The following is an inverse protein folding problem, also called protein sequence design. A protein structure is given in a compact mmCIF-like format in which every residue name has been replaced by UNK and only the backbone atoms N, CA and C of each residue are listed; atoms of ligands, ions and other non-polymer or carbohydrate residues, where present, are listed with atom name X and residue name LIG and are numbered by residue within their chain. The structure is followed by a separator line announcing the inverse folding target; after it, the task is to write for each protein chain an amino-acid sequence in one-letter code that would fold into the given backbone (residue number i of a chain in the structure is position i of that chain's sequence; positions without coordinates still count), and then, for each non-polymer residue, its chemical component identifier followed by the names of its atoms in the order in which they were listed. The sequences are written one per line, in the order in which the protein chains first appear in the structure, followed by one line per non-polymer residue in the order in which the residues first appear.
data_IF_454593995939
#
_entry.id   IF_454593995939
#
_cell.length_a   1.000
_cell.length_b   1.000
_cell.length_c   1.000
_cell.angle_alpha   90.00
_cell.angle_beta   90.00
_cell.angle_gamma   90.00
#
_symmetry.space_group_name_H-M   'P 1'
#
loop_
_entity.id
_entity.type
_entity.pdbx_description
1 polymer ?
#
# COMPACT_ATOMS: atom_id res chain seq x y z
N UNK A 1 49.64 4.14 18.62
CA UNK A 1 47.71 4.45 19.28
C UNK A 1 47.09 4.41 17.69
N UNK A 2 47.97 4.13 16.96
CA UNK A 2 47.07 3.79 15.66
C UNK A 2 46.90 2.57 15.21
N UNK A 3 47.92 1.78 15.48
CA UNK A 3 47.82 0.02 14.95
C UNK A 3 46.65 -0.71 15.80
N UNK A 4 46.31 -0.87 16.81
CA UNK A 4 45.26 -0.96 18.03
C UNK A 4 43.59 -1.07 16.79
N UNK A 5 43.62 0.61 16.35
CA UNK A 5 42.30 0.91 15.60
C UNK A 5 42.34 0.26 14.25
N UNK A 6 43.17 -0.02 13.79
CA UNK A 6 42.93 -0.75 12.11
C UNK A 6 43.02 -2.73 12.95
N UNK A 7 43.26 -3.19 14.00
CA UNK A 7 43.25 -4.41 14.17
C UNK A 7 41.59 -4.77 14.73
N UNK A 8 40.93 -3.40 15.30
CA UNK A 8 39.16 -4.03 15.61
C UNK A 8 38.87 -3.59 14.28
N UNK A 9 38.95 -3.09 13.23
CA UNK A 9 38.18 -3.03 11.86
C UNK A 9 38.31 -4.33 11.52
N UNK A 10 39.44 -5.14 11.19
CA UNK A 10 39.91 -6.01 10.69
C UNK A 10 38.91 -7.46 11.27
N UNK A 11 39.07 -7.47 12.38
CA UNK A 11 38.19 -8.15 13.35
C UNK A 11 37.03 -8.18 13.28
N UNK A 12 36.47 -7.37 12.95
CA UNK A 12 34.81 -7.53 13.06
C UNK A 12 34.10 -7.79 11.45
N UNK A 13 35.41 -7.81 10.45
CA UNK A 13 35.06 -8.55 8.68
C UNK A 13 34.99 -9.80 9.44
N UNK A 14 36.42 -10.07 10.12
CA UNK A 14 36.78 -12.00 10.31
C UNK A 14 35.63 -12.84 10.87
N UNK A 15 34.66 -11.99 12.24
CA UNK A 15 34.62 -12.59 13.00
C UNK A 15 32.71 -12.18 13.75
N UNK A 16 32.33 -10.98 12.54
CA UNK A 16 31.24 -10.20 13.13
C UNK A 16 29.68 -10.36 12.15
N UNK A 17 29.94 -10.79 10.66
CA UNK A 17 29.12 -10.66 9.93
C UNK A 17 28.22 -11.97 9.13
N UNK A 18 27.87 -12.75 10.33
CA UNK A 18 27.00 -13.92 10.11
C UNK A 18 25.37 -13.14 10.72
N UNK A 19 25.68 -12.13 10.44
CA UNK A 19 23.87 -11.38 10.54
C UNK A 19 23.14 -11.70 9.17
N UNK A 20 22.29 -12.45 8.48
CA UNK A 20 21.76 -12.93 7.63
C UNK A 20 20.91 -12.11 7.92
N UNK A 21 20.39 -10.71 7.93
CA UNK A 21 19.08 -9.98 7.97
C UNK A 21 18.65 -10.37 6.04
N UNK A 22 17.51 -11.58 6.43
CA UNK A 22 16.98 -12.26 5.66
C UNK A 22 15.49 -11.54 6.37
N UNK A 23 14.84 -10.46 6.23
CA UNK A 23 13.96 -9.79 6.81
C UNK A 23 13.27 -10.43 5.52
N UNK A 24 12.12 -11.22 5.35
CA UNK A 24 11.10 -10.97 4.25
C UNK A 24 10.43 -9.82 4.83
N UNK A 25 10.81 -8.76 4.21
CA UNK A 25 9.74 -7.78 4.02
C UNK A 25 8.96 -7.48 3.58
N UNK A 26 7.77 -8.30 3.82
CA UNK A 26 6.56 -8.60 3.13
C UNK A 26 6.09 -6.51 3.76
N UNK A 27 6.28 -5.85 2.66
CA UNK A 27 5.28 -4.86 2.35
C UNK A 27 4.04 -4.42 2.53
N UNK A 28 3.23 -3.73 3.24
CA UNK A 28 2.43 -4.13 3.71
C UNK A 28 1.67 -3.77 2.29
N UNK A 29 0.44 -4.52 1.82
CA UNK A 29 -0.34 -4.52 0.57
C UNK A 29 -0.91 -2.95 0.49
N UNK A 30 -0.84 -2.18 1.52
CA UNK A 30 -1.53 -0.62 1.69
C UNK A 30 -0.59 0.22 2.25
N UNK A 31 -0.21 1.54 1.48
CA UNK A 31 0.07 2.24 2.64
C UNK A 31 -1.07 3.38 2.65
N UNK A 32 -1.13 4.72 3.20
CA UNK A 32 -1.99 5.62 3.52
C UNK A 32 -1.10 6.73 4.04
N UNK A 33 -0.96 7.94 3.63
CA UNK A 33 -0.76 9.31 4.63
C UNK A 33 -1.86 9.98 4.51
N UNK A 34 -2.66 10.84 5.65
CA UNK A 34 -3.14 11.09 6.00
C UNK A 34 -2.97 13.11 5.11
N UNK A 35 -3.87 13.20 5.17
CA UNK A 35 -4.52 14.98 5.04
C UNK A 35 -5.68 15.47 4.02
N UNK A 36 -5.96 16.98 4.02
CA UNK A 36 -7.42 17.39 3.61
C UNK A 36 -7.97 16.29 2.46
N UNK A 37 -6.94 16.34 1.61
CA UNK A 37 -7.22 15.29 0.29
C UNK A 37 -6.51 13.89 0.11
N UNK A 38 -6.94 13.41 0.05
CA UNK A 38 -6.59 12.03 0.14
C UNK A 38 -6.21 11.34 -1.33
N UNK A 39 -5.36 11.10 -2.13
CA UNK A 39 -5.09 10.64 -3.40
C UNK A 39 -5.25 9.12 -3.46
N UNK A 40 -5.95 8.48 -4.42
CA UNK A 40 -5.61 7.07 -4.26
C UNK A 40 -4.80 6.64 -5.50
N UNK A 41 -3.93 5.67 -5.32
CA UNK A 41 -2.94 4.90 -5.70
C UNK A 41 -2.55 3.68 -5.75
N UNK A 42 -2.67 2.97 -7.25
CA UNK A 42 -2.39 1.98 -7.38
C UNK A 42 -0.94 1.10 -8.11
N UNK A 43 -0.27 0.51 -7.50
CA UNK A 43 0.77 -0.03 -8.38
C UNK A 43 1.27 -1.13 -8.42
N UNK A 44 2.06 -1.90 -8.87
CA UNK A 44 2.42 -3.10 -8.99
C UNK A 44 3.50 -3.14 -8.45
N UNK A 45 3.39 -3.05 -7.08
CA UNK A 45 4.65 -3.39 -5.78
C UNK A 45 5.34 -4.38 -6.17
N UNK A 46 4.46 -5.74 -5.97
CA UNK A 46 4.35 -7.10 -6.13
C UNK A 46 4.09 -7.27 -7.72
N UNK A 47 4.85 -8.72 -8.19
CA UNK A 47 4.51 -8.95 -9.30
C UNK A 47 3.68 -10.21 -8.74
N UNK A 48 3.16 -10.75 -10.15
CA UNK A 48 1.82 -12.49 -9.84
C UNK A 48 2.64 -13.56 -9.26
N UNK A 49 1.51 -13.58 -8.56
CA UNK A 49 2.28 -14.48 -7.48
C UNK A 49 1.62 -16.22 -8.07
N UNK A 50 1.24 -16.82 -6.75
CA UNK A 50 0.34 -18.05 -7.09
C UNK A 50 -0.97 -17.98 -6.69
N UNK A 51 -1.70 -19.15 -7.14
CA UNK A 51 -3.10 -19.17 -6.88
C UNK A 51 -3.04 -19.70 -4.83
N UNK A 52 -2.40 -19.95 -4.50
CA UNK A 52 -2.16 -19.82 -2.92
C UNK A 52 -1.47 -18.91 -2.14
N UNK A 53 -0.84 -17.98 -3.23
CA UNK A 53 -0.19 -16.23 -2.76
C UNK A 53 -0.94 -15.30 -3.77
N UNK A 54 -1.60 -14.67 -3.60
CA UNK A 54 -1.56 -13.45 -5.20
C UNK A 54 -0.80 -12.84 -5.44
N UNK A 55 0.36 -12.61 -4.74
CA UNK A 55 1.23 -11.62 -4.60
C UNK A 55 2.71 -12.25 -4.32
N UNK A 56 3.40 -11.85 -5.51
CA UNK A 56 5.07 -12.94 -5.55
C UNK A 56 5.86 -11.64 -5.05
N UNK A 57 6.93 -11.86 -5.66
CA UNK A 57 8.35 -10.99 -5.40
C UNK A 57 8.05 -9.83 -5.56
N UNK A 58 9.00 -8.52 -4.99
CA UNK A 58 8.96 -7.30 -5.26
C UNK A 58 9.22 -6.55 -6.73
N UNK A 59 8.29 -5.93 -7.09
CA UNK A 59 9.14 -5.19 -8.37
C UNK A 59 9.43 -3.77 -7.80
N UNK A 60 10.84 -3.52 -7.97
CA UNK A 60 11.72 -2.46 -7.78
C UNK A 60 11.58 -1.56 -8.43
N UNK A 61 11.50 -1.88 -10.17
CA UNK A 61 11.49 -0.40 -11.01
C UNK A 61 10.11 -0.35 -11.73
N UNK A 62 9.44 -1.14 -11.71
CA UNK A 62 7.96 -0.63 -11.62
C UNK A 62 6.66 -0.34 -11.39
N UNK A 63 6.91 -1.18 -9.68
CA UNK A 63 6.16 -1.02 -8.65
C UNK A 63 6.75 0.33 -7.44
N UNK A 64 8.53 0.24 -6.81
CA UNK A 64 8.47 0.98 -5.98
C UNK A 64 9.03 1.85 -6.40
N UNK A 65 9.72 2.22 -7.12
CA UNK A 65 10.09 3.52 -8.16
C UNK A 65 8.71 4.24 -8.58
N UNK A 66 7.60 3.44 -8.99
CA UNK A 66 6.66 4.55 -9.17
C UNK A 66 5.47 5.16 -7.94
N UNK A 67 5.57 4.27 -7.17
CA UNK A 67 5.04 4.37 -5.58
C UNK A 67 5.95 5.87 -5.00
N UNK A 68 7.21 5.70 -5.29
CA UNK A 68 8.08 6.84 -4.43
C UNK A 68 8.14 8.23 -5.55
N UNK A 69 7.70 7.55 -6.92
CA UNK A 69 7.49 8.99 -7.60
C UNK A 69 6.06 9.87 -7.47
N UNK A 70 5.20 9.12 -7.17
CA UNK A 70 3.65 9.14 -6.39
C UNK A 70 4.03 10.48 -4.89
N UNK A 71 4.74 9.41 -3.77
CA UNK A 71 4.90 10.25 -2.91
C UNK A 71 6.10 11.57 -3.12
N UNK A 72 7.16 11.47 -3.63
CA UNK A 72 7.40 12.50 -3.86
C UNK A 72 7.27 13.62 -4.26
N UNK A 73 5.84 13.42 -5.55
CA UNK A 73 5.18 14.45 -6.19
C UNK A 73 4.19 14.71 -5.14
N UNK A 74 3.82 14.07 -4.30
CA UNK A 74 2.95 14.91 -3.32
C UNK A 74 3.66 15.77 -1.81
N UNK A 75 4.70 15.23 -1.79
CA UNK A 75 5.97 16.24 -0.85
C UNK A 75 6.15 17.88 -1.54
N UNK A 76 6.49 17.36 -3.23
CA UNK A 76 6.46 19.19 -3.37
C UNK A 76 5.27 19.59 -3.64
N UNK A 77 4.33 18.95 -4.05
CA UNK A 77 2.92 19.84 -3.89
C UNK A 77 2.37 20.59 -2.59
N UNK A 78 2.79 19.54 -1.50
CA UNK A 78 2.46 20.11 -0.27
C UNK A 78 3.69 21.26 0.44
N UNK A 79 4.67 21.10 -0.47
CA UNK A 79 6.14 22.41 -0.10
C UNK A 79 6.03 23.26 -0.70
N UNK A 80 5.02 23.55 -1.47
CA UNK A 80 5.12 24.69 -2.80
C UNK A 80 3.94 25.64 -2.43
N UNK A 81 4.14 26.71 -1.55
CA UNK A 81 3.27 27.67 -1.05
C UNK A 81 2.26 28.40 -2.28
N UNK A 82 2.84 28.69 -3.68
CA UNK A 82 1.94 28.81 -4.60
C UNK A 82 0.59 27.73 -4.95
N UNK A 83 1.07 26.39 -4.84
CA UNK A 83 0.52 25.02 -5.33
C UNK A 83 -0.71 24.52 -4.25
N UNK A 84 -1.57 24.55 -4.35
CA UNK A 84 -2.60 24.45 -3.21
C UNK A 84 -2.45 24.84 -1.78
N UNK A 85 -2.61 26.02 -1.64
CA UNK A 85 -2.00 26.89 -0.58
C UNK A 85 -3.32 26.47 0.15
N UNK A 86 -2.54 26.19 1.92
CA UNK A 86 -3.68 25.49 2.72
C UNK A 86 -4.23 24.44 2.76
N UNK A 87 -4.10 23.32 2.07
CA UNK A 87 -4.53 22.34 1.53
C UNK A 87 -3.48 20.80 1.51
N UNK A 88 -3.37 20.28 2.54
CA UNK A 88 -2.53 19.35 3.08
C UNK A 88 -2.89 17.90 1.50
N UNK A 89 -2.36 17.12 0.51
CA UNK A 89 -2.46 16.46 -0.16
C UNK A 89 -1.79 14.63 1.07
N UNK A 90 -2.78 13.77 1.13
CA UNK A 90 -2.09 12.83 1.25
C UNK A 90 -2.62 11.73 0.20
N UNK A 91 -2.24 10.95 1.17
CA UNK A 91 -2.11 9.35 -0.08
C UNK A 91 -2.55 8.54 0.34
N UNK A 92 -3.50 7.51 -0.32
CA UNK A 92 -3.88 6.29 -0.15
C UNK A 92 -3.45 4.84 -1.46
N UNK A 93 -2.29 4.42 -0.80
CA UNK A 93 -1.89 3.96 -1.85
C UNK A 93 -2.02 1.81 -1.60
N UNK A 94 -2.69 0.83 -2.69
CA UNK A 94 -2.93 -0.16 -3.00
C UNK A 94 -1.81 -0.87 -3.79
N UNK A 95 -1.19 -2.01 -3.51
CA UNK A 95 -0.63 -3.26 -4.26
C UNK A 95 -1.99 -3.78 -4.93
N UNK A 96 -1.10 -3.69 -6.43
CA UNK A 96 -2.40 -4.54 -7.57
C UNK A 96 -1.98 -5.98 -7.42
N UNK A 97 -0.70 -6.11 -7.38
CA UNK A 97 0.23 -7.62 -7.29
C UNK A 97 0.57 -7.41 -8.71
N UNK A 98 0.58 -7.36 -10.01
CA UNK A 98 0.39 -6.94 -11.11
C UNK A 98 -0.60 -8.02 -11.80
N UNK A 99 -1.82 -7.98 -10.79
CA UNK A 99 -3.01 -8.29 -11.16
C UNK A 99 -4.29 -7.90 -11.58
N UNK A 100 -5.09 -8.01 -12.72
CA UNK A 100 -5.96 -7.19 -13.19
C UNK A 100 -6.89 -7.52 -12.25
N UNK A 101 -7.74 -8.67 -11.87
CA UNK A 101 -8.56 -9.27 -10.77
C UNK A 101 -8.13 -8.85 -9.55
N UNK A 102 -7.06 -8.69 -9.08
CA UNK A 102 -6.67 -8.03 -7.60
C UNK A 102 -6.70 -6.68 -7.51
N UNK A 103 -6.25 -6.10 -8.84
CA UNK A 103 -6.69 -4.58 -8.53
C UNK A 103 -7.91 -4.25 -8.60
N UNK A 104 -9.06 -4.87 -9.34
CA UNK A 104 -10.50 -4.35 -8.91
C UNK A 104 -10.66 -4.66 -7.74
N UNK A 105 -10.45 -5.80 -7.02
CA UNK A 105 -11.07 -5.83 -5.39
C UNK A 105 -10.20 -4.67 -4.73
N UNK A 106 -8.64 -4.18 -4.91
CA UNK A 106 -8.33 -3.24 -4.60
C UNK A 106 -9.27 -2.14 -4.46
N UNK A 107 -9.65 -1.84 -6.16
CA UNK A 107 -9.74 -0.31 -6.16
C UNK A 107 -11.62 -0.26 -6.03
N UNK A 108 -11.89 -1.17 -5.41
CA UNK A 108 -13.42 -1.05 -4.71
C UNK A 108 -13.31 -0.57 -3.17
N UNK A 109 -12.08 -0.65 -2.62
CA UNK A 109 -11.91 -0.25 -1.20
C UNK A 109 -11.80 0.96 -1.30
N UNK A 110 -11.33 1.93 -2.62
CA UNK A 110 -11.93 2.82 -2.45
C UNK A 110 -12.96 3.97 -2.43
N UNK A 111 -13.74 3.28 -3.19
CA UNK A 111 -15.54 3.28 -3.29
C UNK A 111 -15.86 2.90 -2.24
N UNK A 112 -15.93 1.98 -1.23
CA UNK A 112 -16.91 1.31 -0.18
C UNK A 112 -16.06 2.14 0.85
N UNK A 113 -14.45 3.03 0.86
CA UNK A 113 -14.35 3.74 2.24
C UNK A 113 -15.22 4.97 2.10
N UNK A 114 -15.80 5.56 0.83
CA UNK A 114 -16.97 6.98 1.12
C UNK A 114 -18.46 6.31 1.61
N UNK A 115 -18.62 5.02 0.84
CA UNK A 115 -20.01 4.08 1.62
C UNK A 115 -20.30 4.03 3.03
N UNK A 116 -19.47 3.93 3.81
CA UNK A 116 -19.37 3.68 4.87
C UNK A 116 -19.56 4.85 5.62
N UNK A 117 -18.94 6.28 5.38
CA UNK A 117 -19.13 7.71 5.16
C UNK A 117 -20.98 7.75 4.88
N UNK A 118 -20.95 7.73 3.61
CA UNK A 118 -22.33 7.59 3.50
C UNK A 118 -23.43 6.62 2.81
N UNK A 119 -24.03 6.21 4.30
CA UNK A 119 -24.78 5.35 4.46
C UNK A 119 -25.75 4.34 3.08
N UNK A 120 -25.16 3.81 2.16
CA UNK A 120 -26.06 2.97 1.91
C UNK A 120 -25.77 1.31 1.89
N UNK A 121 -26.64 0.61 2.96
CA UNK A 121 -26.37 -0.60 3.37
C UNK A 121 -26.99 -1.32 2.05
N UNK A 122 -26.38 -1.80 1.36
CA UNK A 122 -26.88 -2.59 0.37
C UNK A 122 -27.17 -3.81 1.33
N UNK A 123 -28.72 -3.80 1.10
CA UNK A 123 -29.34 -4.68 1.61
C UNK A 123 -29.71 -5.86 0.57
N UNK A 124 -29.20 -7.48 0.78
CA UNK A 124 -29.39 -8.25 0.16
C UNK A 124 -30.89 -8.94 0.36
N UNK A 125 -31.86 -8.66 -0.07
CA UNK A 125 -33.32 -8.82 0.02
C UNK A 125 -33.90 -10.09 -0.92
N UNK A 126 -32.80 -11.14 -1.15
CA UNK A 126 -32.99 -12.42 -1.09
C UNK A 126 -32.31 -13.86 -1.32
N UNK A 127 -33.06 -14.11 0.18
CA UNK A 127 -32.63 -14.93 1.21
C UNK A 127 -33.77 -14.83 2.30
N UNK A 128 -34.95 -14.87 2.29
CA UNK A 128 -36.01 -14.93 3.67
C UNK A 128 -37.08 -15.52 2.72
N UNK A 129 -37.67 -16.40 1.91
CA UNK A 129 -38.67 -17.26 2.31
C UNK A 129 -39.36 -17.31 3.45
N UNK A 130 -40.73 -16.42 3.82
CA UNK A 130 -41.24 -16.78 4.57
C UNK A 130 -42.65 -15.89 5.20
N UNK A 131 -43.67 -15.60 5.15
CA UNK A 131 -44.82 -15.47 5.30
C UNK A 131 -44.91 -14.34 6.12
N UNK A 132 -45.91 -12.91 5.34
CA UNK A 132 -47.34 -12.51 5.68
C UNK A 132 -47.93 -12.02 4.23
N UNK A 133 -49.28 -13.05 4.37
CA UNK A 133 -50.12 -12.25 3.68
C UNK A 133 -50.65 -11.16 4.11
N UNK A 134 -51.00 -9.96 3.36
CA UNK A 134 -52.43 -9.32 3.30
C UNK A 134 -52.53 -8.60 1.80
N UNK A 135 -53.84 -8.81 1.57
CA UNK A 135 -55.01 -8.61 0.57
C UNK A 135 -55.03 -7.38 0.43
N UNK A 136 -54.60 -6.57 -0.89
CA UNK A 136 -55.72 -5.82 -1.52
C UNK A 136 -55.96 -5.80 -3.04
#
# INVERSE_FOLDING_TARGET
MFYYLTFTRIFCFLYGTTLTFASSLSISRSARRTGNVTLGGLFPVHEYGSPQEPCGAISQFRGIQRLEAMLFAIEQINNDEHLLPGIELGARILDTCSDDNYAVEQSLGFVLSRLTSSTCKCVNTSISESLHNDNV
#
